data_IF_117756051352
#
_entry.id   IF_117756051352
#
_cell.length_a   1.000
_cell.length_b   1.000
_cell.length_c   1.000
_cell.angle_alpha   90.00
_cell.angle_beta   90.00
_cell.angle_gamma   90.00
#
_symmetry.space_group_name_H-M   'P 1'
#
loop_
_entity.id
_entity.type
_entity.pdbx_description
1 polymer ?
#
# COMPACT_ATOMS: atom_id res chain seq x y z
N UNK A 1 10.04 22.72 -5.04
CA UNK A 1 10.58 22.33 -3.65
C UNK A 1 9.64 22.80 -2.93
N UNK A 2 9.31 24.08 -2.06
CA UNK A 2 8.42 24.73 -1.40
C UNK A 2 6.79 24.06 -1.49
N UNK A 3 6.19 23.79 -2.48
CA UNK A 3 4.99 23.41 -2.54
C UNK A 3 4.41 21.75 -2.29
N UNK A 4 5.77 21.31 -2.17
CA UNK A 4 5.71 19.58 -1.99
C UNK A 4 5.60 19.84 -0.46
N UNK A 5 6.55 20.28 0.34
CA UNK A 5 6.75 20.73 1.28
C UNK A 5 5.41 21.08 2.27
N UNK A 6 4.73 21.88 1.77
CA UNK A 6 3.20 22.42 1.77
C UNK A 6 2.20 21.21 2.08
N UNK A 7 2.16 20.44 0.79
CA UNK A 7 0.81 19.42 0.93
C UNK A 7 0.94 18.71 1.98
N UNK A 8 2.52 17.92 2.25
CA UNK A 8 3.30 16.94 3.58
C UNK A 8 2.66 17.60 4.63
N UNK A 9 2.74 18.76 5.02
CA UNK A 9 2.38 19.82 6.35
C UNK A 9 0.99 19.62 6.39
N UNK A 10 0.41 19.69 5.23
CA UNK A 10 -1.27 19.69 5.76
C UNK A 10 -2.03 18.66 5.55
N UNK A 11 -1.28 17.60 5.13
CA UNK A 11 -1.68 16.26 5.25
C UNK A 11 -1.07 15.49 7.07
N UNK A 12 -0.19 15.79 6.95
CA UNK A 12 -0.12 15.91 8.30
C UNK A 12 -0.42 16.47 9.68
N UNK A 13 -1.33 17.66 9.57
CA UNK A 13 -1.98 18.45 10.49
C UNK A 13 -3.25 17.95 10.21
N UNK A 14 -3.59 17.55 9.12
CA UNK A 14 -4.93 16.97 9.04
C UNK A 14 -5.27 15.71 9.96
N UNK A 15 -3.72 14.67 9.23
CA UNK A 15 -4.01 13.77 10.48
C UNK A 15 -3.73 13.66 11.83
N UNK A 16 -3.26 14.65 12.21
CA UNK A 16 -2.53 14.71 13.91
C UNK A 16 -3.90 15.64 14.41
N UNK A 17 -4.38 16.69 13.47
CA UNK A 17 -5.42 17.27 13.99
C UNK A 17 -6.82 16.30 14.08
N UNK A 18 -6.97 15.50 13.39
CA UNK A 18 -8.23 14.28 13.73
C UNK A 18 -7.88 13.56 14.71
N UNK A 19 -6.74 12.95 14.88
CA UNK A 19 -6.30 12.38 16.27
C UNK A 19 -6.49 13.29 17.58
N UNK A 20 -6.31 14.37 17.71
CA UNK A 20 -6.16 15.06 18.77
C UNK A 20 -7.06 15.36 18.74
N UNK A 21 -7.98 15.67 17.93
CA UNK A 21 -9.79 15.80 18.38
C UNK A 21 -10.46 14.39 19.02
N UNK A 22 -9.84 13.32 18.54
CA UNK A 22 -10.47 11.77 19.18
C UNK A 22 -10.01 11.22 20.36
N UNK A 23 -8.56 12.32 20.50
CA UNK A 23 -8.22 11.71 21.73
C UNK A 23 -8.87 12.97 22.64
N UNK A 24 -9.25 13.73 22.80
CA UNK A 24 -9.78 15.20 23.71
C UNK A 24 -11.37 14.73 24.19
N UNK A 25 -12.34 13.40 23.47
CA UNK A 25 -13.17 13.58 23.90
C UNK A 25 -12.92 12.55 24.95
N UNK A 26 -13.25 12.22 26.55
CA UNK A 26 -13.04 11.36 27.31
C UNK A 26 -14.71 11.05 27.55
N UNK A 27 -15.16 10.47 27.22
CA UNK A 27 -16.08 10.31 26.74
C UNK A 27 -15.45 8.38 26.31
N UNK A 28 -16.20 7.45 27.42
CA UNK A 28 -15.85 6.47 26.63
C UNK A 28 -16.30 6.03 25.17
N UNK A 29 -15.81 5.59 24.34
CA UNK A 29 -16.70 5.25 23.19
C UNK A 29 -17.07 4.03 23.41
N UNK A 30 -18.48 4.05 23.55
CA UNK A 30 -19.36 2.39 23.85
C UNK A 30 -18.93 1.95 22.12
N UNK A 31 -18.01 0.78 22.58
CA UNK A 31 -17.69 -0.03 21.16
C UNK A 31 -18.87 -0.67 21.07
N UNK A 32 -19.58 0.18 20.33
CA UNK A 32 -20.71 -0.38 19.87
C UNK A 32 -20.59 -2.34 18.69
N UNK A 33 -20.58 -3.27 19.70
CA UNK A 33 -20.99 -3.85 19.03
C UNK A 33 -20.52 -5.74 19.29
N UNK A 34 -19.34 -5.39 20.16
CA UNK A 34 -18.59 -6.64 20.45
C UNK A 34 -19.60 -6.55 22.04
N UNK A 35 -20.15 -6.74 22.21
CA UNK A 35 -20.83 -7.65 23.42
C UNK A 35 -20.58 -8.96 23.33
N UNK A 36 -20.00 -9.18 24.16
CA UNK A 36 -19.58 -10.80 24.82
C UNK A 36 -20.42 -11.88 24.27
N UNK A 37 -20.50 -12.16 23.04
CA UNK A 37 -21.86 -13.50 23.40
C UNK A 37 -21.05 -14.80 23.62
N UNK A 38 -21.00 -15.13 24.83
CA UNK A 38 -20.81 -16.20 25.43
C UNK A 38 -21.30 -17.69 25.26
N UNK A 39 -20.70 -18.02 23.57
CA UNK A 39 -21.34 -19.40 22.23
C UNK A 39 -21.37 -20.35 23.43
N UNK A 40 -20.98 -20.90 24.41
CA UNK A 40 -20.44 -21.72 25.34
C UNK A 40 -21.81 -21.93 26.33
N UNK A 41 -22.38 -20.81 26.73
CA UNK A 41 -23.59 -21.11 28.31
C UNK A 41 -25.13 -21.74 27.98
N UNK A 42 -25.02 -23.18 27.89
CA UNK A 42 -26.36 -23.92 27.17
C UNK A 42 -27.38 -23.22 28.33
N UNK A 43 -27.30 -22.20 29.91
CA UNK A 43 -28.50 -21.87 30.28
C UNK A 43 -28.89 -20.48 30.11
N UNK A 44 -28.19 -19.49 29.22
CA UNK A 44 -28.51 -18.51 28.81
C UNK A 44 -29.35 -18.38 27.79
N UNK A 45 -31.05 -18.70 28.00
CA UNK A 45 -31.73 -18.29 26.88
C UNK A 45 -32.48 -17.08 26.89
N UNK A 46 -31.34 -15.77 26.72
CA UNK A 46 -31.49 -14.23 26.60
C UNK A 46 -31.90 -14.38 25.19
N UNK A 47 -33.38 -13.97 24.67
CA UNK A 47 -33.61 -13.60 23.25
C UNK A 47 -32.66 -12.40 22.57
N UNK A 48 -31.63 -12.97 21.93
CA UNK A 48 -30.86 -12.04 20.62
C UNK A 48 -31.88 -11.48 20.49
N UNK A 49 -32.41 -10.18 21.00
CA UNK A 49 -32.52 -8.95 20.65
C UNK A 49 -30.92 -8.75 19.72
N UNK A 50 -30.84 -9.05 18.60
CA UNK A 50 -29.93 -8.44 17.57
C UNK A 50 -30.34 -7.27 17.39
N UNK A 51 -29.86 -6.81 18.27
CA UNK A 51 -29.45 -5.07 18.51
C UNK A 51 -28.49 -4.66 16.99
N UNK A 52 -29.26 -4.63 16.49
CA UNK A 52 -28.54 -3.91 14.74
C UNK A 52 -28.04 -2.18 15.35
N UNK A 53 -26.83 -2.62 15.60
CA UNK A 53 -26.26 -1.34 16.11
C UNK A 53 -25.66 -1.05 15.32
N UNK A 54 -25.90 0.22 14.12
CA UNK A 54 -24.72 0.58 13.60
C UNK A 54 -23.60 1.27 14.49
N UNK A 55 -22.26 0.53 14.64
CA UNK A 55 -21.07 1.58 14.87
C UNK A 55 -20.52 2.40 14.25
N UNK A 56 -19.39 3.01 14.89
CA UNK A 56 -18.10 3.62 14.23
C UNK A 56 -17.23 3.38 15.00
N UNK A 57 -15.74 3.26 14.44
CA UNK A 57 -14.79 3.25 15.18
C UNK A 57 -13.42 3.85 14.23
N UNK A 58 -12.58 4.04 14.82
CA UNK A 58 -11.37 4.52 14.07
C UNK A 58 -10.10 3.83 14.62
N UNK A 59 -9.01 3.85 13.58
CA UNK A 59 -8.03 2.44 13.21
C UNK A 59 -7.01 3.52 12.96
N UNK A 60 -5.79 3.25 13.82
CA UNK A 60 -4.50 3.68 13.25
C UNK A 60 -3.72 2.27 12.92
N UNK A 61 -3.40 2.64 11.82
CA UNK A 61 -2.09 1.52 10.82
C UNK A 61 -0.93 1.98 11.04
N UNK A 62 -0.39 0.51 11.32
CA UNK A 62 1.19 0.39 10.98
C UNK A 62 1.89 -0.88 10.59
N UNK A 63 2.17 -0.86 9.14
CA UNK A 63 2.65 -2.18 8.99
C UNK A 63 4.10 -2.08 7.90
N UNK A 64 4.05 -3.24 6.98
CA UNK A 64 5.23 -3.50 5.96
C UNK A 64 4.32 -3.96 4.74
N UNK A 65 5.09 -3.32 3.79
CA UNK A 65 4.43 -3.42 2.44
C UNK A 65 5.63 -4.16 1.38
N UNK A 66 5.44 -4.91 1.02
CA UNK A 66 5.99 -5.49 -0.78
C UNK A 66 5.45 -5.41 -1.88
N UNK A 67 5.77 -4.73 -2.75
CA UNK A 67 5.21 -4.41 -3.79
C UNK A 67 6.56 -5.10 -5.03
N UNK A 68 5.48 -5.61 -6.02
CA UNK A 68 6.52 -6.34 -7.14
C UNK A 68 6.00 -5.96 -8.30
N UNK A 69 6.53 -4.93 -8.75
CA UNK A 69 6.34 -4.83 -10.51
C UNK A 69 6.93 -5.34 -11.54
N UNK A 70 5.88 -6.19 -12.30
CA UNK A 70 6.43 -6.83 -13.41
C UNK A 70 5.90 -5.94 -14.62
N UNK A 71 6.89 -5.94 -15.55
CA UNK A 71 6.61 -5.65 -17.03
C UNK A 71 6.49 -6.75 -17.82
N UNK A 72 6.46 -6.75 -18.94
CA UNK A 72 5.65 -8.21 -20.21
C UNK A 72 6.29 -7.61 -21.13
N UNK A 73 7.51 -6.49 -21.33
CA UNK A 73 9.07 -6.66 -22.11
C UNK A 73 10.10 -7.62 -21.92
N UNK A 74 10.59 -8.38 -22.69
CA UNK A 74 11.42 -9.70 -22.83
C UNK A 74 12.86 -9.05 -21.67
N UNK A 75 12.58 -7.72 -21.74
CA UNK A 75 14.67 -6.89 -21.18
C UNK A 75 14.49 -6.45 -19.75
N UNK A 76 13.46 -6.61 -18.88
CA UNK A 76 13.26 -6.04 -17.74
C UNK A 76 12.51 -7.05 -16.93
N UNK A 77 13.64 -7.46 -15.87
CA UNK A 77 13.66 -8.24 -14.45
C UNK A 77 12.24 -7.48 -13.68
N UNK A 78 11.24 -8.31 -12.94
CA UNK A 78 10.84 -8.26 -11.76
C UNK A 78 11.31 -7.56 -10.81
N UNK A 79 10.88 -6.13 -10.36
CA UNK A 79 11.39 -5.35 -9.69
C UNK A 79 10.63 -5.34 -8.27
N UNK A 80 10.51 -5.61 -7.02
CA UNK A 80 10.54 -5.56 -5.59
C UNK A 80 10.89 -4.27 -5.01
N UNK A 81 10.25 -4.02 -4.20
CA UNK A 81 9.79 -2.52 -3.61
C UNK A 81 9.61 -2.79 -1.96
N UNK A 82 10.43 -3.18 -1.04
CA UNK A 82 9.69 -3.17 0.27
C UNK A 82 9.83 -1.92 1.16
N UNK A 83 9.06 -2.23 1.97
CA UNK A 83 8.82 -0.45 3.01
C UNK A 83 8.09 -0.36 4.16
N UNK A 84 7.50 0.63 4.44
CA UNK A 84 6.83 0.69 5.56
C UNK A 84 5.52 1.54 4.89
N UNK A 85 4.06 0.95 5.54
CA UNK A 85 3.19 2.07 5.32
C UNK A 85 2.12 2.47 7.01
N UNK A 86 1.98 3.27 6.81
CA UNK A 86 1.25 4.21 8.09
C UNK A 86 -0.01 4.91 7.66
N UNK A 87 -0.88 5.25 8.34
CA UNK A 87 -2.21 5.61 8.00
C UNK A 87 -3.55 5.53 9.20
N UNK A 88 -4.79 5.79 8.64
CA UNK A 88 -5.60 5.65 9.75
C UNK A 88 -6.92 5.36 8.78
N UNK A 89 -7.72 4.63 9.42
CA UNK A 89 -9.02 3.63 8.92
C UNK A 89 -10.36 4.22 9.67
N UNK A 90 -11.17 4.40 9.07
CA UNK A 90 -12.44 4.40 9.65
C UNK A 90 -13.47 3.16 9.23
N UNK A 91 -13.87 2.61 10.43
CA UNK A 91 -14.75 1.68 10.14
C UNK A 91 -16.19 1.92 10.49
N UNK A 92 -17.24 1.06 9.81
CA UNK A 92 -19.14 1.69 10.00
C UNK A 92 -19.19 -0.18 10.00
N UNK A 93 -19.34 -0.14 10.86
CA UNK A 93 -20.13 -1.32 11.52
C UNK A 93 -21.40 -1.38 11.08
N UNK A 94 -21.77 -3.11 10.25
CA UNK A 94 -23.03 -2.96 9.59
C UNK A 94 -23.29 -4.65 10.30
N UNK A 95 -25.05 -4.73 10.49
CA UNK A 95 -25.66 -6.05 10.37
C UNK A 95 -24.91 -6.95 10.09
N UNK A 96 -24.93 -8.23 10.91
CA UNK A 96 -24.74 -9.73 10.49
C UNK A 96 -23.23 -9.75 10.73
N UNK A 97 -22.38 -8.96 11.47
CA UNK A 97 -20.89 -9.22 11.53
C UNK A 97 -20.39 -8.41 10.28
N UNK A 98 -20.68 -7.63 9.66
CA UNK A 98 -20.19 -7.05 8.26
C UNK A 98 -20.02 -5.52 8.53
N UNK A 99 -18.88 -5.46 7.99
CA UNK A 99 -18.64 -3.95 8.46
C UNK A 99 -17.59 -2.96 7.23
N UNK A 100 -17.74 -1.59 7.08
CA UNK A 100 -17.30 -1.14 5.67
C UNK A 100 -15.92 -0.13 6.06
N UNK A 101 -14.72 -0.73 6.07
CA UNK A 101 -13.81 0.40 6.38
C UNK A 101 -13.47 1.39 4.99
N UNK A 102 -12.65 2.36 5.03
CA UNK A 102 -12.22 3.52 4.31
C UNK A 102 -11.23 4.14 5.37
N UNK A 103 -10.10 4.01 4.03
CA UNK A 103 -8.96 4.76 4.86
C UNK A 103 -7.95 5.26 3.78
N UNK A 104 -7.58 6.07 4.78
CA UNK A 104 -6.22 6.70 4.33
C UNK A 104 -4.47 6.07 4.49
N UNK A 105 -3.37 5.60 3.80
CA UNK A 105 -2.48 4.77 3.89
C UNK A 105 -1.42 5.35 3.34
N UNK A 106 -0.23 6.03 4.01
CA UNK A 106 0.42 6.38 3.27
C UNK A 106 2.09 5.32 3.38
N UNK A 107 2.33 5.24 2.36
CA UNK A 107 3.62 4.00 2.04
C UNK A 107 4.76 4.58 1.77
N UNK A 108 5.55 4.08 2.07
CA UNK A 108 7.64 4.28 1.67
C UNK A 108 8.04 3.06 1.16
N UNK A 109 8.84 2.93 0.00
CA UNK A 109 8.78 1.78 -0.77
C UNK A 109 10.67 1.88 -0.91
N UNK A 110 11.41 1.12 -0.91
CA UNK A 110 12.86 0.31 -1.26
C UNK A 110 12.66 -0.54 -2.07
N UNK A 111 14.21 -0.20 -3.47
CA UNK A 111 14.20 -1.40 -4.44
C UNK A 111 15.27 -0.95 -4.61
N UNK A 112 16.01 -1.94 -5.10
CA UNK A 112 17.50 -2.29 -5.99
C UNK A 112 16.84 -2.97 -7.22
N UNK A 113 16.96 -2.40 -8.10
CA UNK A 113 16.91 -3.57 -9.72
C UNK A 113 18.71 -3.16 -10.51
N UNK A 114 19.10 -4.24 -10.45
CA UNK A 114 20.97 -4.04 -11.62
C UNK A 114 20.68 -4.72 -12.42
N UNK A 115 20.99 -4.16 -13.32
CA UNK A 115 21.00 -4.66 -15.03
C UNK A 115 22.50 -4.64 -15.34
N UNK A 116 22.45 -5.85 -16.12
CA UNK A 116 24.13 -6.04 -16.40
C UNK A 116 23.93 -6.20 -18.03
N UNK A 117 25.27 -4.96 -18.49
CA UNK A 117 25.42 -4.83 -19.94
C UNK A 117 26.43 -5.47 -20.46
N UNK A 118 26.72 -5.81 -21.71
CA UNK A 118 27.85 -6.44 -22.36
C UNK A 118 28.66 -4.57 -22.95
N UNK A 119 29.46 -4.51 -22.54
CA UNK A 119 30.36 -3.50 -23.17
C UNK A 119 29.70 -3.44 -24.61
N UNK A 120 29.80 -2.39 -24.92
CA UNK A 120 29.59 -2.14 -26.44
C UNK A 120 31.12 -1.94 -27.06
N UNK A 121 32.14 -1.41 -26.61
CA UNK A 121 33.31 -1.24 -27.01
C UNK A 121 34.03 -2.80 -26.95
N UNK A 122 34.74 -3.36 -28.54
CA UNK A 122 34.90 -4.92 -29.05
C UNK A 122 36.72 -5.04 -27.86
N UNK A 123 36.82 -3.97 -27.72
CA UNK A 123 38.86 -4.41 -26.62
C UNK A 123 37.80 -4.22 -25.49
N UNK A 124 37.03 -3.90 -24.87
CA UNK A 124 36.56 -4.74 -23.50
C UNK A 124 35.59 -5.45 -23.09
N UNK A 125 35.85 -6.64 -22.53
CA UNK A 125 34.90 -7.81 -22.54
C UNK A 125 34.20 -7.80 -21.46
N UNK A 126 34.13 -6.80 -20.88
CA UNK A 126 33.97 -6.36 -19.51
C UNK A 126 31.99 -6.68 -19.20
N UNK A 127 32.06 -6.89 -18.02
CA UNK A 127 30.38 -6.60 -18.15
C UNK A 127 30.10 -5.60 -17.33
N UNK A 128 29.41 -4.79 -17.72
CA UNK A 128 28.69 -3.15 -17.29
C UNK A 128 27.55 -3.17 -16.57
N UNK A 129 27.78 -2.63 -15.50
CA UNK A 129 26.15 -2.35 -14.50
C UNK A 129 25.74 -0.93 -14.02
N UNK A 130 24.31 -1.33 -14.58
CA UNK A 130 23.55 -0.32 -14.09
C UNK A 130 22.97 -0.57 -12.85
N UNK A 131 22.64 0.35 -11.75
CA UNK A 131 22.42 -0.10 -10.62
C UNK A 131 21.51 1.10 -10.18
N UNK A 132 20.19 0.87 -10.45
CA UNK A 132 19.35 1.90 -9.78
C UNK A 132 18.47 1.34 -8.58
N UNK A 133 18.18 2.63 -7.67
CA UNK A 133 17.78 2.37 -6.61
C UNK A 133 16.53 3.05 -6.56
N UNK A 134 15.32 2.92 -6.06
CA UNK A 134 14.40 3.47 -6.59
C UNK A 134 13.49 3.19 -4.76
N UNK A 135 12.89 4.44 -4.44
CA UNK A 135 12.29 4.83 -3.77
C UNK A 135 10.97 5.35 -4.08
N UNK A 136 9.98 4.58 -3.83
CA UNK A 136 8.31 4.86 -4.31
C UNK A 136 7.83 6.02 -2.57
N UNK A 137 6.87 6.65 -2.90
CA UNK A 137 5.95 7.44 -1.71
C UNK A 137 4.86 7.41 -2.49
N UNK A 138 3.68 6.48 -1.72
CA UNK A 138 2.51 6.68 -2.36
C UNK A 138 1.51 6.77 -1.33
N UNK A 139 0.05 7.67 -1.79
CA UNK A 139 -0.82 7.41 -0.78
C UNK A 139 -1.94 5.97 -1.06
N UNK A 140 -2.73 5.37 -0.64
CA UNK A 140 -3.64 4.48 -0.90
C UNK A 140 -4.83 4.93 -0.08
N UNK A 141 -5.94 4.78 -0.92
CA UNK A 141 -6.98 5.01 -0.56
C UNK A 141 -8.02 3.83 -0.40
N UNK A 142 -8.11 2.55 0.38
CA UNK A 142 -8.91 1.29 0.15
C UNK A 142 -10.26 1.99 0.37
N UNK A 143 -10.79 1.13 0.13
CA UNK A 143 -12.57 0.74 0.65
C UNK A 143 -12.84 -0.68 0.54
N UNK A 144 -13.03 -1.04 1.83
CA UNK A 144 -12.79 -2.72 2.13
C UNK A 144 -14.54 -3.12 2.75
N UNK A 145 -15.03 -3.96 2.21
CA UNK A 145 -15.94 -4.82 2.75
C UNK A 145 -14.93 -5.99 3.61
N UNK A 146 -15.79 -5.73 4.81
CA UNK A 146 -15.20 -7.11 5.91
C UNK A 146 -16.40 -7.99 6.66
N UNK A 147 -15.65 -9.03 6.77
CA UNK A 147 -16.91 -9.99 8.01
C UNK A 147 -15.99 -10.44 8.38
N UNK A 148 -16.35 -10.22 10.07
CA UNK A 148 -15.88 -10.31 11.37
C UNK A 148 -16.22 -11.66 12.13
N UNK A 149 -15.75 -12.62 12.45
CA UNK A 149 -16.29 -14.30 12.86
C UNK A 149 -15.49 -14.30 14.19
N UNK A 150 -16.76 -13.90 15.27
CA UNK A 150 -16.18 -14.05 16.78
C UNK A 150 -15.57 -15.47 16.94
N UNK A 151 -14.55 -15.64 17.71
CA UNK A 151 -14.36 -17.39 17.93
C UNK A 151 -13.81 -17.07 19.54
N UNK A 152 -13.79 -16.40 20.65
CA UNK A 152 -13.92 -16.20 21.91
C UNK A 152 -13.36 -15.04 22.49
N UNK A 153 -14.62 -15.25 23.39
CA UNK A 153 -14.15 -13.60 24.24
C UNK A 153 -13.82 -12.09 23.55
N UNK A 154 -12.46 -12.10 23.54
CA UNK A 154 -12.08 -10.83 22.76
C UNK A 154 -11.27 -10.89 21.76
N UNK A 155 -11.61 -12.57 21.18
CA UNK A 155 -10.91 -12.77 19.58
C UNK A 155 -11.65 -13.25 18.67
N UNK A 156 -11.53 -12.29 17.83
CA UNK A 156 -12.18 -12.11 16.52
C UNK A 156 -11.33 -12.62 15.03
N UNK A 157 -11.56 -13.36 14.01
CA UNK A 157 -11.06 -13.61 13.13
C UNK A 157 -11.83 -12.37 12.32
N UNK A 158 -11.50 -11.76 11.07
CA UNK A 158 -11.72 -10.90 10.27
C UNK A 158 -11.05 -10.81 8.57
N UNK A 159 -12.44 -11.10 7.45
CA UNK A 159 -11.86 -11.31 6.54
C UNK A 159 -11.88 -9.98 5.79
N UNK A 160 -11.72 -9.44 4.12
CA UNK A 160 -12.00 -8.21 4.18
C UNK A 160 -11.20 -8.08 2.30
N UNK A 161 -12.58 -7.47 1.75
CA UNK A 161 -11.77 -7.59 0.48
C UNK A 161 -12.16 -6.50 -0.40
N UNK A 162 -12.01 -5.52 -0.96
CA UNK A 162 -12.36 -4.67 -1.75
C UNK A 162 -11.50 -3.45 -3.11
N UNK A 163 -11.71 -2.69 -3.30
CA UNK A 163 -11.35 -2.17 -4.53
C UNK A 163 -10.26 -0.74 -3.62
N UNK A 164 -8.91 -0.42 -3.92
CA UNK A 164 -8.32 0.84 -3.61
C UNK A 164 -7.54 1.34 -4.29
N UNK A 165 -7.69 2.97 -4.22
CA UNK A 165 -7.21 3.86 -5.04
C UNK A 165 -5.15 4.12 -4.56
N UNK A 166 -4.44 3.96 -5.47
CA UNK A 166 -3.10 4.14 -5.21
C UNK A 166 -2.45 5.14 -6.17
N UNK A 167 -2.16 6.41 -5.29
CA UNK A 167 -1.55 7.51 -5.86
C UNK A 167 -0.40 7.69 -5.44
N UNK A 168 0.63 7.10 -6.43
CA UNK A 168 2.33 7.75 -6.62
C UNK A 168 2.54 9.19 -6.86
N UNK A 169 2.90 9.70 -5.38
CA UNK A 169 3.41 11.08 -5.06
C UNK A 169 4.79 11.27 -5.52
N UNK A 170 5.76 10.37 -5.06
CA UNK A 170 6.99 10.70 -6.04
C UNK A 170 7.67 8.94 -5.92
N UNK A 171 7.95 8.69 -7.54
CA UNK A 171 8.90 7.63 -7.59
C UNK A 171 9.82 7.94 -8.52
N UNK A 172 11.24 7.83 -7.36
CA UNK A 172 12.81 8.52 -7.65
C UNK A 172 13.65 7.63 -8.21
N UNK A 173 13.97 7.31 -9.37
CA UNK A 173 15.13 6.37 -9.50
C UNK A 173 16.43 7.31 -9.67
N UNK A 174 17.06 6.88 -8.83
CA UNK A 174 18.49 6.91 -7.89
C UNK A 174 19.40 5.97 -9.14
N UNK A 175 20.19 6.54 -10.42
CA UNK A 175 20.81 5.30 -11.00
C UNK A 175 22.61 5.93 -11.40
N UNK A 176 23.04 4.95 -10.99
CA UNK A 176 24.26 4.57 -10.68
C UNK A 176 24.81 3.62 -12.11
N UNK A 177 25.16 4.57 -13.30
CA UNK A 177 25.58 3.52 -14.32
C UNK A 177 27.37 3.78 -14.29
N UNK A 178 27.99 2.48 -14.06
CA UNK A 178 28.75 2.21 -13.92
C UNK A 178 29.65 1.42 -15.46
N UNK A 179 29.44 2.49 -15.80
CA UNK A 179 29.81 2.04 -17.84
C UNK A 179 30.32 3.00 -18.65
N UNK A 180 31.31 2.35 -19.43
CA UNK A 180 31.85 3.03 -20.25
C UNK A 180 31.36 4.23 -21.34
N UNK A 181 32.22 5.24 -21.59
CA UNK A 181 31.25 6.06 -22.61
C UNK A 181 30.45 6.09 -23.77
N UNK A 182 31.23 4.61 -24.75
CA UNK A 182 30.49 4.02 -25.57
C UNK A 182 29.33 3.18 -25.08
N UNK A 183 29.22 2.64 -23.73
CA UNK A 183 27.62 1.89 -23.61
C UNK A 183 27.27 2.81 -22.86
N UNK A 184 27.39 3.68 -22.46
CA UNK A 184 26.82 5.16 -22.16
C UNK A 184 26.00 5.88 -22.91
N UNK A 185 26.78 6.02 -24.21
CA UNK A 185 26.04 6.68 -25.79
C UNK A 185 24.83 5.93 -26.16
N UNK A 186 25.63 4.65 -26.10
CA UNK A 186 24.28 3.71 -26.72
C UNK A 186 22.89 3.00 -26.24
N UNK A 187 23.42 2.95 -24.75
CA UNK A 187 22.17 3.31 -23.74
C UNK A 187 21.34 4.80 -24.09
N UNK A 188 21.65 4.92 -24.14
CA UNK A 188 21.06 6.67 -24.37
C UNK A 188 20.14 6.92 -25.78
N UNK A 189 21.08 6.60 -26.58
CA UNK A 189 20.61 6.38 -27.79
C UNK A 189 19.12 5.29 -28.12
N UNK A 190 19.48 4.11 -27.19
CA UNK A 190 17.96 3.14 -26.77
C UNK A 190 17.24 4.05 -25.89
N UNK A 191 17.25 5.05 -25.82
CA UNK A 191 16.41 6.08 -24.95
C UNK A 191 16.16 5.63 -23.46
N UNK A 192 16.96 5.00 -23.09
CA UNK A 192 17.44 4.93 -21.78
C UNK A 192 18.04 6.23 -20.47
N UNK A 193 17.36 6.48 -19.54
CA UNK A 193 17.52 7.56 -18.81
C UNK A 193 18.49 7.26 -17.55
N UNK A 194 19.61 7.83 -17.97
CA UNK A 194 20.81 7.52 -16.62
C UNK A 194 21.24 8.50 -15.87
N UNK A 195 20.40 9.52 -15.81
CA UNK A 195 20.14 10.48 -14.93
C UNK A 195 19.20 10.21 -13.62
N UNK A 196 19.52 10.69 -12.51
CA UNK A 196 18.53 10.46 -11.33
C UNK A 196 17.37 11.75 -11.86
N UNK A 197 15.99 10.89 -12.00
CA UNK A 197 14.61 11.17 -12.11
C UNK A 197 13.46 10.93 -11.66
N UNK A 198 12.48 11.22 -11.58
CA UNK A 198 11.38 10.75 -11.21
C UNK A 198 10.39 10.33 -11.89
N UNK A 199 9.75 9.42 -11.64
CA UNK A 199 9.13 8.37 -12.71
C UNK A 199 8.04 9.11 -12.92
N UNK A 200 7.29 9.50 -12.69
CA UNK A 200 5.85 9.95 -12.42
C UNK A 200 5.95 11.77 -13.19
N UNK A 201 7.33 12.52 -13.36
CA UNK A 201 7.02 13.84 -13.67
C UNK A 201 7.94 13.56 -15.18
N UNK A 202 8.62 12.50 -15.29
CA UNK A 202 9.14 11.61 -16.83
C UNK A 202 7.90 11.24 -17.64
N UNK A 203 7.01 11.52 -17.27
CA UNK A 203 5.67 10.78 -17.93
C UNK A 203 5.75 8.78 -18.16
N UNK A 204 7.40 8.42 -17.31
CA UNK A 204 6.80 7.07 -17.36
C UNK A 204 5.84 6.36 -17.18
N UNK A 205 5.49 6.59 -16.07
CA UNK A 205 4.67 5.74 -15.27
C UNK A 205 3.39 6.67 -14.95
N UNK A 206 2.17 6.21 -14.70
CA UNK A 206 0.98 6.78 -14.36
C UNK A 206 0.93 6.76 -13.08
N UNK A 207 0.47 8.02 -12.55
CA UNK A 207 0.57 8.43 -10.82
C UNK A 207 -0.43 7.81 -9.92
N UNK A 208 -1.23 7.04 -10.53
CA UNK A 208 -3.01 6.41 -10.04
C UNK A 208 -3.03 4.75 -10.71
N UNK A 209 -3.00 4.06 -9.40
CA UNK A 209 -2.96 2.80 -9.49
C UNK A 209 -4.36 2.17 -8.70
N UNK A 210 -5.41 1.93 -9.80
CA UNK A 210 -6.75 0.78 -9.07
C UNK A 210 -6.49 -0.43 -8.69
N UNK A 211 -6.34 -0.85 -7.49
CA UNK A 211 -5.88 -2.51 -6.97
C UNK A 211 -7.35 -2.73 -6.68
N UNK A 212 -7.08 -4.25 -6.74
CA UNK A 212 -8.33 -4.96 -6.05
C UNK A 212 -7.80 -5.92 -4.92
N UNK A 213 -8.10 -5.52 -3.33
CA UNK A 213 -7.80 -6.25 -2.37
C UNK A 213 -8.08 -7.25 -1.83
N UNK A 214 -7.22 -8.55 -1.40
CA UNK A 214 -8.35 -9.14 -0.21
C UNK A 214 -7.20 -9.14 0.73
N UNK A 215 -7.99 -10.09 1.63
CA UNK A 215 -7.16 -10.41 3.08
C UNK A 215 -7.99 -10.68 4.19
N UNK A 216 -7.41 -10.51 5.83
CA UNK A 216 -7.75 -10.98 6.66
C UNK A 216 -6.91 -11.01 7.42
N UNK A 217 -7.28 -11.51 8.71
CA UNK A 217 -6.17 -11.33 10.16
C UNK A 217 -7.25 -11.68 11.61
N UNK A 218 -6.35 -11.24 12.46
CA UNK A 218 -7.65 -11.37 13.78
C UNK A 218 -7.09 -10.01 14.73
N UNK A 219 -8.22 -9.87 15.59
CA UNK A 219 -8.72 -8.80 16.68
C UNK A 219 -8.54 -9.94 17.70
N UNK A 220 -7.52 -9.05 18.58
CA UNK A 220 -7.83 -9.28 20.31
C UNK A 220 -7.91 -7.83 20.95
N UNK A 221 -9.32 -7.89 21.30
CA UNK A 221 -9.50 -6.38 21.89
C UNK A 221 -9.68 -5.01 21.25
N UNK A 222 -8.66 -4.22 21.10
CA UNK A 222 -8.21 -3.34 20.43
C UNK A 222 -6.92 -3.22 19.02
N UNK A 223 -6.74 -4.22 19.00
CA UNK A 223 -5.45 -4.87 18.42
C UNK A 223 -5.61 -5.68 17.46
N UNK A 224 -5.24 -5.37 16.56
CA UNK A 224 -5.39 -6.25 15.10
C UNK A 224 -4.16 -6.31 14.60
N UNK A 225 -3.93 -7.77 13.91
CA UNK A 225 -2.96 -8.56 13.29
C UNK A 225 -3.54 -8.96 11.60
N UNK A 226 -3.19 -8.06 10.77
CA UNK A 226 -4.07 -8.25 9.44
C UNK A 226 -2.46 -8.48 8.48
N UNK A 227 -2.77 -9.35 7.35
CA UNK A 227 -2.08 -9.77 6.25
C UNK A 227 -3.51 -9.51 5.08
N UNK A 228 -3.17 -9.01 4.05
CA UNK A 228 -3.37 -8.72 2.60
C UNK A 228 -2.38 -8.68 1.58
N UNK A 229 -3.31 -8.86 0.29
CA UNK A 229 -2.89 -8.82 -1.13
C UNK A 229 -3.70 -8.05 -2.04
N UNK A 230 -3.02 -7.37 -2.92
CA UNK A 230 -3.60 -6.39 -3.38
C UNK A 230 -2.76 -6.49 -4.65
N UNK A 231 -3.61 -6.66 -5.73
CA UNK A 231 -3.44 -6.72 -7.34
C UNK A 231 -3.72 -5.67 -8.34
N UNK A 232 -2.99 -5.10 -9.07
CA UNK A 232 -3.29 -4.01 -9.71
C UNK A 232 -4.13 -4.47 -11.06
N UNK A 233 -5.23 -3.22 -11.64
CA UNK A 233 -6.17 -4.07 -12.24
C UNK A 233 -5.98 -3.07 -13.49
N UNK A 234 -5.29 -2.11 -13.73
CA UNK A 234 -4.51 -1.11 -15.08
C UNK A 234 -3.37 -1.07 -15.03
N UNK A 235 -2.87 -0.57 -16.55
CA UNK A 235 -1.13 -0.82 -17.10
C UNK A 235 -1.09 0.61 -16.57
N UNK A 236 0.08 0.87 -16.13
CA UNK A 236 1.10 1.46 -15.36
C UNK A 236 1.82 2.29 -16.00
N UNK A 237 2.08 1.74 -17.33
CA UNK A 237 2.84 2.35 -18.56
C UNK A 237 2.46 3.31 -19.00
N UNK A 238 2.82 4.87 -19.21
CA UNK A 238 2.50 5.82 -19.59
C UNK A 238 3.20 5.96 -20.91
N UNK A 239 4.13 5.88 -21.24
CA UNK A 239 5.01 6.48 -22.31
C UNK A 239 4.87 5.44 -23.35
N UNK A 240 4.45 6.22 -24.58
CA UNK A 240 3.78 5.67 -26.01
C UNK A 240 5.29 5.12 -26.83
N UNK A 241 6.41 4.98 -26.05
CA UNK A 241 7.55 4.42 -27.02
C UNK A 241 7.59 2.85 -26.64
N UNK A 242 6.86 2.62 -25.68
CA UNK A 242 6.83 1.40 -25.15
C UNK A 242 5.16 0.48 -25.23
N UNK A 243 4.78 1.50 -26.22
CA UNK A 243 3.02 0.93 -26.00
C UNK A 243 2.70 -0.38 -26.73
N UNK A 244 3.23 -1.76 -26.50
CA UNK A 244 3.23 -2.89 -26.59
C UNK A 244 2.99 -3.50 -24.45
N UNK A 245 4.30 -2.90 -24.46
CA UNK A 245 4.56 -3.09 -22.91
C UNK A 245 3.24 -2.98 -21.74
N UNK A 246 3.44 -3.88 -20.91
CA UNK A 246 2.26 -3.85 -19.59
C UNK A 246 3.08 -3.56 -18.51
N UNK A 247 2.82 -2.91 -17.96
CA UNK A 247 3.66 -2.97 -16.24
C UNK A 247 2.41 -2.90 -15.59
N UNK A 248 2.48 -4.34 -14.82
CA UNK A 248 1.20 -5.02 -13.46
C UNK A 248 1.95 -4.93 -12.24
N UNK A 249 1.02 -4.60 -11.37
CA UNK A 249 1.70 -3.98 -9.74
C UNK A 249 1.16 -4.87 -8.87
N UNK A 250 1.57 -5.53 -7.90
CA UNK A 250 0.79 -6.02 -7.22
C UNK A 250 1.45 -5.94 -5.43
N UNK A 251 0.75 -5.83 -4.54
CA UNK A 251 1.44 -5.50 -3.96
C UNK A 251 0.92 -6.47 -2.33
N UNK A 252 1.75 -6.71 -1.56
CA UNK A 252 1.36 -7.77 -0.37
C UNK A 252 1.76 -7.19 0.91
N UNK A 253 0.76 -6.65 1.94
CA UNK A 253 1.58 -6.37 3.13
C UNK A 253 0.68 -6.97 4.61
N UNK A 254 1.76 -6.76 5.93
CA UNK A 254 1.65 -7.04 7.23
C UNK A 254 1.26 -5.82 7.99
N UNK A 255 -0.17 -5.89 8.71
CA UNK A 255 -0.23 -4.67 9.33
C UNK A 255 -0.52 -4.76 10.65
N UNK A 256 -0.34 -3.77 11.70
CA UNK A 256 -1.04 -3.87 13.23
C UNK A 256 -1.58 -2.82 13.06
N UNK A 257 -2.78 -3.33 13.50
CA UNK A 257 -3.77 -1.98 13.76
C UNK A 257 -4.13 -1.77 14.95
N UNK A 258 -4.21 -0.31 15.46
CA UNK A 258 -4.97 -0.17 16.78
C UNK A 258 -6.20 1.00 16.49
N UNK A 259 -7.43 0.04 17.67
CA UNK A 259 -8.24 0.75 17.46
C UNK A 259 -8.67 1.97 18.64
N UNK A 260 -8.96 2.84 18.33
CA UNK A 260 -8.99 4.34 19.18
C UNK A 260 -10.44 4.10 20.22
#
# INVERSE_FOLDING_TARGET
>A
MKHKILVLNILLVCLFGFVGNALADDKPIKTAGLEQHDFFDPTRKEKVEEKYSFGIAYHIEVGYAQDHQRMTSDTISALYLHGARVGAQFEMFLPMHFSVNVGALYTVLYGISRQHYHSVDPDDVQVEVVNNHIVEHALTIPVRVQYTIPLWKQLSMHFYTGPQLMIGLAQTDYVKANVSDATRAWLIAQGKNLDTHDMYLSKERWRTNIMYGLGGGFTWDRYRLEAGYDFGLNNLIRNSAYSKDRMSEWQWHVSFVYTL
#
